data_IF_878928281619
#
_entry.id   IF_878928281619
#
_cell.length_a   1.000
_cell.length_b   1.000
_cell.length_c   1.000
_cell.angle_alpha   90.00
_cell.angle_beta   90.00
_cell.angle_gamma   90.00
#
_symmetry.space_group_name_H-M   'P 1'
#
loop_
_entity.id
_entity.type
_entity.pdbx_description
1 polymer ?
#
# COMPACT_ATOMS: atom_id res chain seq x y z
N UNK A 1 7.58 -21.57 -5.98
CA UNK A 1 6.63 -20.34 -6.71
C UNK A 1 5.38 -21.06 -6.63
N UNK A 2 4.47 -20.07 -6.38
CA UNK A 2 2.97 -20.41 -6.54
C UNK A 2 2.50 -20.33 -7.77
N UNK A 3 2.91 -18.78 -8.18
CA UNK A 3 2.24 -18.26 -8.99
C UNK A 3 3.54 -17.90 -10.64
N UNK A 4 3.16 -18.25 -11.79
CA UNK A 4 3.64 -17.86 -12.76
C UNK A 4 3.59 -16.48 -13.29
N UNK A 5 2.42 -16.26 -13.26
CA UNK A 5 1.55 -15.07 -14.17
C UNK A 5 0.46 -14.72 -12.95
N UNK A 6 0.04 -13.20 -12.89
CA UNK A 6 -0.97 -12.63 -12.29
C UNK A 6 -1.53 -11.41 -13.60
N UNK A 7 -2.76 -11.46 -12.97
CA UNK A 7 -3.33 -9.69 -13.28
C UNK A 7 -3.97 -9.59 -12.38
N UNK A 8 -4.50 -7.83 -12.37
CA UNK A 8 -5.11 -7.29 -11.07
C UNK A 8 -5.66 -6.28 -12.18
N UNK A 9 -7.28 -6.41 -11.30
CA UNK A 9 -8.49 -5.04 -11.77
C UNK A 9 -8.37 -4.55 -10.04
N UNK A 10 -8.61 -3.13 -11.17
CA UNK A 10 -9.14 -2.30 -9.91
C UNK A 10 -9.98 -1.60 -10.13
N UNK A 11 -11.49 -1.49 -9.56
CA UNK A 11 -12.78 -1.09 -9.67
C UNK A 11 -13.05 -0.37 -8.33
N UNK A 12 -14.39 0.84 -8.50
CA UNK A 12 -14.40 1.78 -7.62
C UNK A 12 -14.44 1.64 -6.33
N UNK A 13 -15.61 0.23 -5.71
CA UNK A 13 -16.38 -0.06 -5.16
C UNK A 13 -16.33 -1.30 -4.65
N UNK A 14 -17.00 -1.80 -3.20
CA UNK A 14 -16.74 -3.21 -3.01
C UNK A 14 -18.12 -3.97 -3.85
N UNK A 15 -19.11 -3.35 -4.53
CA UNK A 15 -20.35 -3.98 -5.18
C UNK A 15 -19.71 -4.51 -6.31
N UNK A 16 -18.72 -3.26 -7.17
CA UNK A 16 -17.73 -3.68 -8.23
C UNK A 16 -16.94 -4.71 -8.35
N UNK A 17 -16.22 -4.83 -7.17
CA UNK A 17 -15.67 -6.36 -7.44
C UNK A 17 -16.04 -7.79 -6.96
N UNK A 18 -17.13 -7.64 -6.40
CA UNK A 18 -18.40 -8.77 -6.43
C UNK A 18 -19.04 -9.11 -7.84
N UNK A 19 -19.94 -7.86 -8.64
CA UNK A 19 -19.92 -7.76 -9.63
C UNK A 19 -18.95 -8.60 -10.95
N UNK A 20 -17.30 -8.56 -10.47
CA UNK A 20 -16.48 -8.64 -11.42
C UNK A 20 -16.09 -10.02 -11.39
N UNK A 21 -16.49 -10.50 -9.86
CA UNK A 21 -15.83 -11.79 -9.54
C UNK A 21 -17.18 -12.99 -10.03
N UNK A 22 -18.13 -12.26 -9.75
CA UNK A 22 -19.72 -13.54 -10.30
C UNK A 22 -19.23 -13.51 -11.90
N UNK A 23 -19.00 -12.36 -12.65
CA UNK A 23 -18.52 -12.51 -13.81
C UNK A 23 -17.53 -13.23 -14.52
N UNK A 24 -16.67 -13.92 -13.72
CA UNK A 24 -15.38 -14.11 -13.59
C UNK A 24 -15.85 -16.15 -13.26
N UNK A 25 -16.43 -16.12 -12.21
CA UNK A 25 -17.40 -17.23 -11.96
C UNK A 25 -18.57 -18.19 -12.92
N UNK A 26 -19.33 -17.14 -13.33
CA UNK A 26 -20.24 -17.42 -14.19
C UNK A 26 -19.84 -17.28 -15.73
N UNK A 27 -18.31 -16.63 -16.20
CA UNK A 27 -17.44 -16.29 -17.43
C UNK A 27 -17.34 -17.62 -18.43
N UNK A 28 -17.76 -17.62 -19.19
CA UNK A 28 -17.23 -18.68 -20.60
C UNK A 28 -15.52 -18.63 -20.31
N UNK A 29 -15.11 -19.22 -19.72
CA UNK A 29 -13.31 -19.24 -19.64
C UNK A 29 -13.15 -20.69 -19.40
N UNK A 30 -11.91 -21.12 -20.23
CA UNK A 30 -11.23 -22.30 -20.24
C UNK A 30 -10.30 -22.88 -19.26
N UNK A 31 -10.20 -21.86 -18.01
CA UNK A 31 -9.06 -22.09 -16.80
C UNK A 31 -10.56 -22.54 -15.49
N UNK A 32 -9.87 -23.12 -14.99
CA UNK A 32 -10.48 -23.74 -13.96
C UNK A 32 -10.25 -23.27 -12.50
N UNK A 33 -10.90 -23.12 -11.88
CA UNK A 33 -10.75 -22.60 -10.48
C UNK A 33 -10.01 -23.36 -9.86
N UNK A 34 -9.34 -23.36 -8.80
CA UNK A 34 -8.20 -24.14 -8.36
C UNK A 34 -8.49 -23.62 -6.59
N UNK A 35 -7.96 -22.50 -6.41
CA UNK A 35 -8.63 -21.53 -5.39
C UNK A 35 -9.13 -20.06 -5.07
N UNK A 36 -9.81 -19.92 -4.48
CA UNK A 36 -10.54 -18.96 -4.08
C UNK A 36 -10.18 -18.11 -2.64
N UNK A 37 -9.91 -16.63 -2.74
CA UNK A 37 -9.83 -16.50 -1.16
C UNK A 37 -10.42 -14.96 -1.11
N UNK A 38 -11.45 -14.77 -0.53
CA UNK A 38 -12.31 -13.38 -0.16
C UNK A 38 -11.53 -12.60 0.99
N UNK A 39 -10.75 -12.11 0.77
CA UNK A 39 -9.99 -11.31 2.36
C UNK A 39 -10.80 -9.62 2.07
N UNK A 40 -11.87 -9.48 1.68
CA UNK A 40 -12.60 -8.72 1.94
C UNK A 40 -13.49 -8.84 3.61
N UNK A 41 -13.92 -9.94 3.06
CA UNK A 41 -14.85 -10.80 4.13
C UNK A 41 -14.04 -11.22 5.75
N UNK A 42 -12.77 -11.79 5.07
CA UNK A 42 -11.76 -12.44 5.82
C UNK A 42 -10.63 -11.59 5.66
N UNK A 43 -9.91 -10.56 6.26
CA UNK A 43 -9.01 -9.51 5.97
C UNK A 43 -7.46 -10.60 6.92
N UNK A 44 -6.48 -10.48 6.09
CA UNK A 44 -5.57 -10.87 6.27
C UNK A 44 -5.26 -10.10 7.65
N UNK A 45 -4.19 -11.09 8.12
CA UNK A 45 -3.87 -10.36 9.62
C UNK A 45 -2.55 -9.18 9.76
N UNK A 46 -2.37 -8.86 8.32
CA UNK A 46 -1.62 -7.53 8.25
C UNK A 46 -2.27 -6.35 7.29
N UNK A 47 -3.58 -6.74 7.38
CA UNK A 47 -4.84 -6.07 7.24
C UNK A 47 -4.98 -5.93 5.69
N UNK A 48 -3.94 -6.77 4.93
CA UNK A 48 -4.61 -6.91 3.33
C UNK A 48 -5.76 -7.17 3.47
N UNK A 49 -7.14 -6.53 2.15
CA UNK A 49 -7.66 -6.88 1.80
C UNK A 49 -8.28 -7.04 0.16
N UNK A 50 -9.32 -7.64 0.06
CA UNK A 50 -9.07 -8.04 -1.28
C UNK A 50 -9.17 -9.55 -2.29
N UNK A 51 -10.13 -9.70 -3.63
CA UNK A 51 -10.34 -10.94 -3.70
C UNK A 51 -9.10 -11.99 -4.49
N UNK A 52 -8.64 -12.95 -4.05
CA UNK A 52 -7.81 -13.67 -4.95
C UNK A 52 -8.58 -14.80 -5.41
N UNK A 53 -8.32 -14.71 -6.67
CA UNK A 53 -8.81 -16.10 -7.65
C UNK A 53 -7.61 -16.70 -8.15
N UNK A 54 -7.36 -17.66 -7.89
CA UNK A 54 -6.31 -18.87 -8.48
C UNK A 54 -6.39 -19.69 -9.44
N UNK A 55 -6.52 -19.77 -10.51
CA UNK A 55 -6.83 -20.27 -11.72
C UNK A 55 -5.73 -21.69 -12.19
N UNK A 56 -6.21 -22.64 -12.63
CA UNK A 56 -5.28 -23.27 -13.32
C UNK A 56 -5.43 -23.34 -15.22
N UNK A 57 -4.27 -22.66 -15.57
CA UNK A 57 -3.94 -22.49 -16.73
C UNK A 57 -4.67 -23.75 -17.89
N UNK A 58 -5.24 -23.65 -18.98
CA UNK A 58 -5.80 -24.45 -19.90
C UNK A 58 -5.52 -23.61 -21.24
N UNK A 59 -4.51 -24.17 -22.02
CA UNK A 59 -3.99 -23.71 -23.29
C UNK A 59 -4.46 -24.82 -24.53
N UNK A 60 -4.01 -24.11 -26.15
CA UNK A 60 -4.76 -25.04 -26.94
C UNK A 60 -2.99 -24.90 -27.47
N UNK A 61 -2.53 -25.92 -28.31
CA UNK A 61 -1.63 -25.60 -29.32
C UNK A 61 -0.57 -25.33 -28.78
N UNK A 62 0.20 -24.50 -29.05
CA UNK A 62 1.83 -23.96 -28.12
C UNK A 62 1.43 -23.34 -26.78
N UNK A 63 0.32 -23.22 -26.41
CA UNK A 63 -0.18 -23.31 -25.01
C UNK A 63 -0.36 -24.02 -24.46
N UNK A 64 -0.43 -25.17 -24.68
CA UNK A 64 -0.63 -26.35 -24.01
C UNK A 64 0.09 -26.56 -23.15
N UNK A 65 1.59 -26.19 -23.43
CA UNK A 65 3.02 -26.65 -22.38
C UNK A 65 3.10 -25.99 -20.71
N UNK A 66 1.58 -25.01 -20.83
CA UNK A 66 1.45 -24.26 -20.08
C UNK A 66 0.27 -24.88 -19.02
N UNK A 67 -0.17 -26.26 -19.69
CA UNK A 67 -1.76 -26.38 -18.67
C UNK A 67 -1.19 -26.71 -17.52
N UNK A 68 -1.81 -26.35 -16.33
CA UNK A 68 -2.20 -26.47 -14.92
C UNK A 68 -0.74 -25.57 -14.37
N UNK A 69 -0.04 -24.36 -15.07
CA UNK A 69 0.50 -23.87 -14.21
C UNK A 69 -0.55 -22.86 -13.58
N UNK A 70 -0.65 -22.36 -12.26
CA UNK A 70 -1.78 -21.41 -11.73
C UNK A 70 -1.09 -19.95 -11.98
N UNK A 71 -2.31 -19.10 -12.19
CA UNK A 71 -1.80 -17.62 -12.60
C UNK A 71 -3.49 -17.52 -11.49
N UNK A 72 -2.66 -16.01 -10.94
CA UNK A 72 -3.62 -15.80 -10.21
C UNK A 72 -4.42 -14.27 -10.71
N UNK A 73 -5.22 -14.15 -10.37
CA UNK A 73 -6.89 -13.22 -10.67
C UNK A 73 -6.54 -11.91 -9.73
N UNK A 74 -6.08 -10.79 -9.15
CA UNK A 74 -6.61 -9.82 -8.17
C UNK A 74 -7.43 -8.98 -8.26
N UNK A 75 -9.09 -9.16 -7.41
CA UNK A 75 -9.46 -8.28 -7.75
C UNK A 75 -9.44 -7.36 -6.23
N UNK A 76 -9.75 -5.74 -6.53
CA UNK A 76 -9.59 -4.97 -5.33
C UNK A 76 -10.05 -3.42 -5.87
N UNK A 77 -10.83 -2.74 -4.61
CA UNK A 77 -11.45 -1.65 -4.93
C UNK A 77 -9.92 -0.46 -4.91
N UNK A 78 -10.08 0.58 -5.41
CA UNK A 78 -9.31 1.93 -5.77
C UNK A 78 -8.52 1.98 -4.21
N UNK A 79 -9.51 2.11 -3.13
CA UNK A 79 -8.94 2.14 -1.86
C UNK A 79 -8.01 1.21 -0.84
N UNK A 80 -8.68 0.07 -1.57
CA UNK A 80 -7.50 -1.23 -1.40
C UNK A 80 -6.26 -1.59 -1.85
N UNK A 81 -6.37 -1.10 -2.84
CA UNK A 81 -5.55 -0.96 -3.99
C UNK A 81 -4.29 0.20 -3.46
N UNK A 82 -4.70 1.74 -3.23
CA UNK A 82 -4.19 2.70 -2.46
C UNK A 82 -3.56 2.41 -1.22
N UNK A 83 -4.36 1.01 -0.25
CA UNK A 83 -3.40 0.92 1.20
C UNK A 83 -1.94 -0.13 0.61
N UNK A 84 -2.25 -1.13 -0.44
CA UNK A 84 -1.69 -1.83 -0.92
C UNK A 84 -0.25 -1.48 -1.14
N UNK A 85 -0.49 -0.22 -2.49
CA UNK A 85 0.63 0.59 -2.46
C UNK A 85 1.31 1.34 -1.67
N UNK A 86 0.83 1.79 -0.37
CA UNK A 86 1.68 2.71 0.46
C UNK A 86 2.60 1.27 1.42
N UNK A 87 2.07 0.07 1.62
CA UNK A 87 2.48 -0.65 2.09
C UNK A 87 3.88 -1.07 1.50
N UNK A 88 3.74 -1.05 -0.27
CA UNK A 88 4.80 -1.43 -1.28
C UNK A 88 5.67 -0.45 -1.11
N UNK A 89 5.27 0.63 -1.02
CA UNK A 89 6.25 1.84 -1.19
C UNK A 89 7.25 1.71 0.24
N UNK A 90 7.00 1.74 1.60
CA UNK A 90 7.19 1.64 2.73
C UNK A 90 8.09 0.79 2.51
N UNK A 91 7.72 -0.58 2.21
CA UNK A 91 8.71 -1.77 2.56
C UNK A 91 9.60 -1.93 1.52
N UNK A 92 9.77 -0.72 0.34
CA UNK A 92 10.52 -0.16 -0.42
C UNK A 92 11.55 0.63 0.44
N UNK A 93 11.67 1.64 0.67
CA UNK A 93 12.16 2.38 1.29
C UNK A 93 12.85 2.19 2.52
N UNK A 94 11.81 0.91 3.77
CA UNK A 94 12.37 1.17 4.71
C UNK A 94 13.25 -0.59 4.91
N UNK A 95 13.32 -1.31 3.96
CA UNK A 95 13.64 -2.80 3.93
C UNK A 95 13.15 -3.42 4.89
N UNK A 96 11.81 -3.18 5.36
CA UNK A 96 11.06 -4.02 6.38
C UNK A 96 10.47 -4.95 6.16
N UNK A 97 10.28 -5.65 4.73
CA UNK A 97 9.29 -7.02 4.60
C UNK A 97 7.96 -6.96 4.76
N UNK A 98 7.61 -5.65 5.33
CA UNK A 98 5.95 -5.11 6.10
C UNK A 98 5.01 -6.37 5.62
N UNK A 99 5.29 -6.57 4.33
CA UNK A 99 3.99 -7.59 3.77
C UNK A 99 4.21 -9.17 4.40
N UNK A 100 5.45 -9.34 4.47
CA UNK A 100 5.85 -10.75 5.11
C UNK A 100 5.68 -11.03 6.60
N UNK A 101 4.92 -9.76 6.88
CA UNK A 101 4.64 -9.93 8.76
C UNK A 101 5.97 -9.41 8.93
N UNK A 102 7.40 -8.98 9.10
CA UNK A 102 8.35 -8.85 9.21
C UNK A 102 7.99 -7.05 9.28
N UNK A 103 9.44 -6.37 9.99
CA UNK A 103 9.75 -5.01 9.94
C UNK A 103 8.49 -4.63 11.63
N UNK A 104 9.43 -3.11 11.47
CA UNK A 104 9.00 -2.15 13.29
C UNK A 104 7.58 -2.80 13.07
N UNK A 105 7.22 -3.41 14.33
CA UNK A 105 5.93 -3.24 15.11
C UNK A 105 4.95 -2.53 14.75
N UNK A 106 5.39 -0.70 14.89
CA UNK A 106 4.53 0.41 14.85
C UNK A 106 3.90 0.73 13.29
N UNK A 107 4.60 0.29 12.14
CA UNK A 107 4.29 0.19 10.91
C UNK A 107 3.27 -0.87 10.42
N UNK A 108 3.53 -2.16 11.09
CA UNK A 108 2.46 -3.33 10.60
C UNK A 108 1.06 -2.55 11.69
N UNK A 109 1.15 -2.11 13.13
CA UNK A 109 -0.25 -1.57 13.82
C UNK A 109 -0.40 -0.38 12.76
N UNK A 110 0.32 0.59 12.26
CA UNK A 110 -0.61 1.60 11.63
C UNK A 110 -1.55 0.96 10.30
N UNK A 111 -0.72 0.09 9.61
CA UNK A 111 -1.17 -0.06 8.35
C UNK A 111 -2.48 -1.73 8.88
N UNK A 112 -2.11 -2.16 9.72
CA UNK A 112 -3.79 -2.61 10.10
C UNK A 112 -4.74 -1.96 10.69
N UNK A 113 -4.54 -0.73 11.38
CA UNK A 113 -5.31 0.14 11.70
C UNK A 113 -5.84 0.73 10.57
N UNK A 114 -4.92 1.62 9.59
CA UNK A 114 -5.67 1.94 8.19
C UNK A 114 -6.41 1.23 7.78
N UNK A 115 -5.88 -0.20 7.39
CA UNK A 115 -6.93 -1.05 6.46
C UNK A 115 -8.37 -1.45 7.59
N UNK A 116 -8.75 -1.44 8.64
CA UNK A 116 -9.84 -0.91 9.79
C UNK A 116 -10.66 0.00 8.99
N UNK A 117 -10.02 1.28 9.19
CA UNK A 117 -10.55 2.53 9.16
C UNK A 117 -11.52 2.93 7.33
N UNK A 118 -10.23 2.60 6.81
CA UNK A 118 -10.38 2.18 5.19
C UNK A 118 -11.54 1.59 4.67
N UNK A 119 -11.86 0.39 5.47
CA UNK A 119 -13.17 -0.68 5.47
C UNK A 119 -14.07 -0.27 5.33
N UNK A 120 -14.06 1.02 6.70
CA UNK A 120 -15.50 1.41 7.29
C UNK A 120 -16.29 2.35 6.12
N UNK A 121 -15.06 3.20 5.36
CA UNK A 121 -15.34 4.34 4.38
C UNK A 121 -16.11 3.88 3.10
N UNK A 122 -15.76 2.26 2.82
CA UNK A 122 -15.95 1.43 1.99
C UNK A 122 -17.49 0.17 1.83
N UNK A 123 -17.63 0.18 3.48
CA UNK A 123 -18.97 -0.01 3.99
C UNK A 123 -20.21 0.53 4.06
N UNK A 124 -21.45 0.05 3.71
CA UNK A 124 -22.17 1.46 3.36
C UNK A 124 -23.31 0.86 5.38
N UNK A 125 -22.54 -0.31 6.39
CA UNK A 125 -22.64 -0.36 7.72
C UNK A 125 -21.84 1.06 8.87
N UNK A 126 -22.88 1.10 9.39
CA UNK A 126 -22.07 2.23 10.24
C UNK A 126 -21.87 1.57 11.73
N UNK A 127 -19.69 2.24 11.66
CA UNK A 127 -19.52 1.63 12.86
C UNK A 127 -19.80 2.60 13.51
N UNK A 128 -19.38 1.62 15.18
CA UNK A 128 -19.74 2.10 16.74
C UNK A 128 -18.80 3.93 16.63
N UNK A 129 -19.45 4.94 17.21
CA UNK A 129 -19.05 6.21 17.04
C UNK A 129 -17.31 6.13 18.13
N UNK A 130 -17.88 5.25 19.39
CA UNK A 130 -16.79 4.92 19.96
C UNK A 130 -15.41 3.86 19.48
N UNK A 131 -15.88 3.29 18.52
CA UNK A 131 -14.51 2.81 17.70
C UNK A 131 -14.19 3.47 16.77
N UNK A 132 -14.74 4.31 16.60
CA UNK A 132 -14.15 5.13 15.04
C UNK A 132 -13.30 5.96 16.27
N UNK A 133 -13.53 6.75 17.32
CA UNK A 133 -12.82 7.65 18.01
C UNK A 133 -11.22 6.72 18.57
N UNK A 134 -11.62 5.38 18.96
CA UNK A 134 -10.65 4.54 19.43
C UNK A 134 -9.48 4.63 18.12
N UNK A 135 -10.11 3.89 16.75
CA UNK A 135 -9.51 3.80 15.50
C UNK A 135 -8.43 5.25 15.36
N UNK A 136 -9.25 6.50 15.26
CA UNK A 136 -8.66 7.45 15.09
C UNK A 136 -7.70 8.00 15.86
N UNK A 137 -7.75 7.74 17.19
CA UNK A 137 -6.60 8.59 18.11
C UNK A 137 -5.37 7.11 17.63
N UNK A 138 -5.62 6.13 17.49
CA UNK A 138 -4.44 5.47 17.08
C UNK A 138 -3.76 5.95 15.65
N UNK A 139 -4.15 6.22 14.99
CA UNK A 139 -4.00 6.67 13.39
C UNK A 139 -3.29 7.87 13.94
N UNK A 140 -4.02 8.73 14.28
CA UNK A 140 -3.20 9.95 15.16
C UNK A 140 -1.66 10.01 15.67
N UNK A 141 -1.86 9.12 16.81
CA UNK A 141 -0.86 8.79 17.32
C UNK A 141 0.31 7.76 16.63
N UNK A 142 -0.24 6.90 15.88
CA UNK A 142 1.15 6.11 14.74
C UNK A 142 1.50 6.73 14.00
N UNK A 143 0.39 7.90 13.42
CA UNK A 143 0.86 8.80 11.99
C UNK A 143 2.29 9.78 12.82
N UNK A 144 2.12 10.24 13.42
CA UNK A 144 2.93 11.34 14.52
C UNK A 144 4.22 10.64 14.79
N UNK A 145 4.08 9.34 15.22
CA UNK A 145 5.04 8.58 15.73
C UNK A 145 6.22 8.32 14.62
N UNK A 146 5.41 7.78 13.06
CA UNK A 146 6.39 7.00 12.19
C UNK A 146 6.55 8.77 11.24
N UNK A 147 5.62 9.60 11.52
CA UNK A 147 5.93 10.68 10.24
C UNK A 147 5.55 10.08 8.92
N UNK A 148 3.86 10.00 9.09
CA UNK A 148 3.68 9.35 8.16
C UNK A 148 3.43 9.85 6.96
N UNK A 149 2.89 10.98 7.07
CA UNK A 149 2.79 12.17 5.86
C UNK A 149 3.49 12.70 5.22
N UNK A 150 5.01 12.95 5.64
CA UNK A 150 6.43 13.02 5.10
C UNK A 150 6.86 12.47 4.55
N UNK A 151 6.68 11.07 5.35
CA UNK A 151 7.77 9.96 4.75
C UNK A 151 6.87 9.31 3.28
N UNK A 152 5.64 9.56 2.93
CA UNK A 152 5.02 8.93 2.04
C UNK A 152 5.11 9.45 1.07
N UNK A 153 4.64 11.62 1.45
CA UNK A 153 5.31 12.10 -0.14
C UNK A 153 6.75 12.49 -0.28
N UNK A 154 7.31 12.44 0.94
CA UNK A 154 8.82 12.16 0.03
C UNK A 154 9.15 10.81 -0.79
N UNK A 155 9.01 9.57 -0.67
CA UNK A 155 8.97 8.77 -1.17
C UNK A 155 8.54 9.01 -2.30
N UNK A 156 7.17 8.78 -2.51
CA UNK A 156 6.78 9.73 -3.70
C UNK A 156 7.53 9.89 -4.98
N UNK A 157 8.26 11.41 -4.49
CA UNK A 157 8.97 12.52 -4.77
C UNK A 157 10.38 11.61 -5.57
N UNK A 158 10.38 10.97 -4.46
CA UNK A 158 11.94 9.84 -4.51
C UNK A 158 11.63 9.05 -6.08
N UNK A 159 10.76 8.40 -6.29
CA UNK A 159 10.81 8.00 -7.21
C UNK A 159 10.34 8.09 -8.43
N UNK A 160 9.36 9.49 -8.69
CA UNK A 160 9.63 10.77 -9.32
C UNK A 160 10.83 11.11 -10.06
N UNK A 161 11.81 11.25 -9.21
CA UNK A 161 13.63 12.01 -9.82
C UNK A 161 13.80 11.00 -10.08
N UNK A 162 13.63 9.12 -9.40
CA UNK A 162 14.78 8.10 -10.28
C UNK A 162 14.18 8.10 -11.24
N UNK A 163 13.34 8.59 -12.27
CA UNK A 163 12.24 8.81 -13.79
C UNK A 163 13.06 9.99 -14.02
N UNK A 164 14.24 10.64 -13.65
CA UNK A 164 14.23 11.91 -14.59
C UNK A 164 15.59 11.69 -14.71
N UNK A 165 16.26 10.08 -13.85
CA UNK A 165 18.02 10.15 -14.02
C UNK A 165 17.93 8.79 -15.26
N UNK A 166 18.82 9.39 -16.37
CA UNK A 166 19.37 8.66 -17.43
C UNK A 166 20.22 7.79 -17.30
N UNK A 167 20.22 6.50 -17.62
CA UNK A 167 21.80 5.45 -17.87
C UNK A 167 22.37 5.36 -15.98
N UNK A 168 21.39 5.07 -15.12
CA UNK A 168 21.93 4.76 -13.66
C UNK A 168 21.33 2.66 -13.98
N UNK A 169 22.40 2.24 -13.08
CA UNK A 169 22.18 0.97 -13.27
C UNK A 169 21.77 0.35 -11.79
N UNK A 170 21.79 1.31 -11.08
CA UNK A 170 21.20 2.09 -9.52
C UNK A 170 21.20 2.94 -8.85
N UNK A 171 20.62 3.03 -8.04
CA UNK A 171 20.18 4.67 -7.59
C UNK A 171 20.41 4.36 -5.70
N UNK A 172 20.73 5.48 -5.02
CA UNK A 172 20.54 5.50 -3.84
C UNK A 172 20.28 6.73 -3.30
N UNK A 173 18.57 6.56 -2.35
CA UNK A 173 17.92 7.30 -2.01
C UNK A 173 17.82 7.80 -0.58
N UNK A 174 18.30 9.04 -0.57
CA UNK A 174 18.66 9.10 0.93
C UNK A 174 17.36 10.46 1.71
N UNK A 175 16.75 10.05 2.54
CA UNK A 175 15.84 11.12 3.21
C UNK A 175 16.21 10.74 4.45
N UNK A 176 16.55 12.90 4.70
CA UNK A 176 16.83 13.06 6.19
C UNK A 176 15.32 13.61 6.42
N UNK A 177 15.10 13.01 7.44
CA UNK A 177 14.03 13.64 8.08
C UNK A 177 14.06 14.64 8.92
N UNK A 178 15.52 14.95 9.17
CA UNK A 178 15.59 16.03 10.14
C UNK A 178 15.87 17.53 9.39
N UNK A 179 16.35 17.20 8.69
CA UNK A 179 16.64 18.85 7.55
C UNK A 179 15.35 18.58 6.64
N UNK A 180 14.97 17.61 6.43
CA UNK A 180 13.43 17.57 5.31
C UNK A 180 14.35 17.85 4.07
N UNK A 181 15.52 16.88 3.84
CA UNK A 181 16.11 16.41 2.41
C UNK A 181 16.08 15.27 2.03
N UNK A 182 15.41 15.30 0.36
CA UNK A 182 15.50 14.27 -0.80
C UNK A 182 17.20 14.08 -0.81
N UNK A 183 17.65 13.42 -1.48
CA UNK A 183 18.60 13.00 -2.39
C UNK A 183 18.50 11.91 -3.40
N UNK A 184 18.80 11.70 -4.48
CA UNK A 184 18.49 11.11 -5.13
C UNK A 184 19.90 10.84 -6.15
N UNK A 185 20.60 10.22 -5.97
CA UNK A 185 21.57 9.59 -7.22
C UNK A 185 21.52 8.57 -7.96
N UNK A 186 21.70 8.60 -9.00
CA UNK A 186 22.14 7.65 -10.33
C UNK A 186 23.58 6.94 -9.90
N UNK A 187 23.97 5.92 -10.39
CA UNK A 187 25.29 5.06 -10.58
C UNK A 187 25.15 4.27 -11.83
N UNK A 188 26.37 4.04 -12.24
CA UNK A 188 26.39 2.81 -13.27
C UNK A 188 26.93 1.58 -13.55
N UNK A 189 26.99 0.60 -13.74
CA UNK A 189 27.25 -0.59 -13.80
C UNK A 189 28.55 -0.64 -13.15
N UNK A 190 29.75 0.09 -13.70
CA UNK A 190 31.14 0.40 -13.38
C UNK A 190 31.08 1.07 -11.96
N UNK A 191 30.38 1.72 -11.10
CA UNK A 191 30.58 2.50 -10.13
C UNK A 191 29.53 1.58 -8.83
N UNK A 192 29.43 0.57 -9.04
CA UNK A 192 28.86 -0.44 -8.06
C UNK A 192 29.52 -0.28 -6.72
N UNK A 193 30.81 -0.13 -6.36
CA UNK A 193 31.88 -0.19 -5.01
C UNK A 193 31.63 1.06 -4.30
N UNK A 194 31.35 2.20 -5.40
CA UNK A 194 31.09 3.79 -4.85
C UNK A 194 29.77 3.54 -4.86
N UNK A 195 28.49 3.12 -5.18
CA UNK A 195 27.17 2.91 -4.44
C UNK A 195 27.36 2.42 -3.47
N UNK A 196 27.72 1.15 -3.15
CA UNK A 196 27.78 0.25 -1.75
C UNK A 196 28.78 1.70 -0.85
N UNK A 197 29.26 2.03 -1.21
CA UNK A 197 30.20 2.97 -0.21
C UNK A 197 29.46 3.93 0.39
N UNK A 198 29.08 5.22 -0.51
CA UNK A 198 28.21 6.21 -0.36
C UNK A 198 26.60 5.29 0.35
N UNK A 199 26.70 4.28 -0.06
CA UNK A 199 25.33 3.87 0.98
C UNK A 199 25.76 3.60 1.64
N UNK A 200 26.50 2.89 2.92
CA UNK A 200 27.46 2.60 3.69
C UNK A 200 27.50 4.27 4.81
N UNK A 201 28.41 5.06 4.21
CA UNK A 201 28.23 6.07 4.26
C UNK A 201 27.11 6.90 4.98
N UNK A 202 26.27 7.48 4.09
CA UNK A 202 24.82 7.62 4.56
C UNK A 202 24.19 6.89 5.59
N UNK A 203 24.21 5.84 5.21
CA UNK A 203 23.31 4.93 6.76
C UNK A 203 23.52 4.91 8.09
N UNK A 204 24.96 5.42 7.61
CA UNK A 204 25.95 5.84 9.49
C UNK A 204 25.39 7.35 9.27
N UNK A 205 25.31 8.14 8.49
CA UNK A 205 25.14 9.86 8.61
C UNK A 205 23.99 10.08 9.40
N UNK A 206 22.69 9.54 8.85
CA UNK A 206 21.17 9.18 8.70
C UNK A 206 20.96 8.34 10.19
N UNK A 207 21.19 7.56 10.07
CA UNK A 207 21.02 6.64 11.45
C UNK A 207 19.80 6.51 11.58
N UNK A 208 18.86 6.73 12.43
CA UNK A 208 17.46 6.83 12.98
C UNK A 208 16.87 8.19 12.33
N UNK A 209 17.57 9.03 11.76
CA UNK A 209 17.33 10.17 11.27
C UNK A 209 16.76 10.62 10.03
N UNK A 210 16.72 9.30 9.24
CA UNK A 210 16.21 8.91 7.98
C UNK A 210 16.61 7.99 7.52
N UNK A 211 16.22 7.48 6.10
CA UNK A 211 15.89 6.35 5.67
C UNK A 211 16.96 6.23 4.41
N UNK A 212 17.45 5.52 4.67
CA UNK A 212 18.72 4.93 2.92
C UNK A 212 18.48 4.26 2.26
N UNK A 213 18.57 4.29 1.24
CA UNK A 213 18.13 2.79 0.16
C UNK A 213 19.01 2.73 -1.18
N UNK A 214 19.35 1.48 -1.42
CA UNK A 214 20.17 1.75 -2.51
C UNK A 214 19.41 0.47 -3.33
N UNK A 215 18.69 0.72 -4.60
CA UNK A 215 17.59 0.38 -5.16
C UNK A 215 18.32 -0.47 -6.65
N UNK A 216 18.36 -1.07 -7.56
CA UNK A 216 18.60 -1.58 -8.92
C UNK A 216 17.38 -1.09 -9.57
N UNK A 217 17.90 -0.53 -11.21
CA UNK A 217 17.19 0.08 -12.26
C UNK A 217 16.16 -1.25 -12.48
N UNK A 218 16.53 -2.58 -12.58
CA UNK A 218 15.83 -3.95 -12.61
C UNK A 218 14.86 -3.86 -11.81
N UNK A 219 14.88 -3.72 -10.50
CA UNK A 219 14.11 -3.59 -9.15
C UNK A 219 13.16 -2.48 -9.37
N UNK A 220 13.58 -1.08 -9.76
CA UNK A 220 12.98 -0.28 -10.33
C UNK A 220 11.65 -0.61 -11.45
N UNK A 221 12.74 -0.90 -12.91
CA UNK A 221 11.90 -1.87 -13.51
C UNK A 221 10.41 -2.99 -13.63
N UNK A 222 11.23 -3.91 -12.41
CA UNK A 222 10.54 -4.60 -11.94
C UNK A 222 9.06 -4.11 -11.66
N UNK A 223 9.17 -3.38 -10.59
CA UNK A 223 8.05 -2.43 -9.64
C UNK A 223 7.49 -2.26 -10.74
N UNK A 224 7.74 -1.40 -11.34
CA UNK A 224 7.18 -0.28 -12.59
C UNK A 224 6.33 -1.21 -13.57
N UNK A 225 6.92 -2.65 -14.08
CA UNK A 225 6.03 -3.76 -14.86
C UNK A 225 5.01 -3.86 -14.02
N UNK A 226 5.20 -4.22 -12.71
CA UNK A 226 4.50 -5.51 -11.55
C UNK A 226 2.58 -4.24 -11.18
N UNK A 227 3.57 -2.89 -11.52
CA UNK A 227 2.31 -1.73 -10.89
C UNK A 227 2.31 -0.70 -12.11
N UNK A 228 2.15 -0.78 -13.31
CA UNK A 228 2.79 0.12 -14.19
C UNK A 228 1.44 1.54 -14.03
N UNK A 229 0.83 1.59 -13.38
CA UNK A 229 -0.22 2.49 -13.12
C UNK A 229 0.14 3.62 -11.93
N UNK A 230 0.62 2.85 -10.58
CA UNK A 230 0.83 3.47 -9.30
C UNK A 230 2.11 2.83 -8.92
N UNK A 231 3.21 2.92 -9.78
CA UNK A 231 4.63 3.07 -8.79
C UNK A 231 4.72 4.27 -7.49
N UNK A 232 4.43 3.63 -7.01
CA UNK A 232 4.67 4.59 -5.25
C UNK A 232 3.84 6.17 -5.53
N UNK A 233 2.57 5.97 -5.79
CA UNK A 233 1.52 7.29 -6.45
C UNK A 233 0.63 6.81 -4.41
N UNK A 234 0.88 7.20 -3.78
CA UNK A 234 0.56 7.53 -2.39
C UNK A 234 -0.70 8.41 -2.01
N UNK A 235 -1.11 9.33 -3.49
CA UNK A 235 -1.91 10.53 -3.16
C UNK A 235 -2.86 9.87 -2.27
N UNK A 236 -3.67 8.77 -3.06
CA UNK A 236 -4.81 8.19 -2.41
C UNK A 236 -4.86 7.90 -1.20
N UNK A 237 -3.80 6.88 -0.56
CA UNK A 237 -3.91 6.40 0.60
C UNK A 237 -3.80 7.73 1.17
N UNK A 238 -3.07 8.86 1.12
CA UNK A 238 -2.96 9.64 1.69
C UNK A 238 -4.27 10.76 1.91
N UNK A 239 -4.86 10.87 0.93
CA UNK A 239 -6.25 11.65 1.23
C UNK A 239 -7.33 10.59 1.58
N UNK A 240 -7.30 9.74 1.69
CA UNK A 240 -8.23 8.36 2.74
C UNK A 240 -7.94 8.21 4.00
N UNK A 241 -6.64 8.68 4.36
CA UNK A 241 -6.67 8.83 5.94
C UNK A 241 -6.59 10.23 5.86
N UNK A 242 -6.54 11.20 5.16
CA UNK A 242 -7.16 12.40 6.08
C UNK A 242 -8.49 12.28 6.28
N UNK A 243 -9.19 12.16 5.25
CA UNK A 243 -10.44 11.27 5.63
C UNK A 243 -11.09 10.71 6.76
N UNK A 244 -10.24 10.14 6.89
CA UNK A 244 -10.27 9.00 8.44
C UNK A 244 -10.19 10.01 9.84
N UNK A 245 -9.14 10.72 9.45
CA UNK A 245 -8.42 11.99 10.64
C UNK A 245 -9.29 13.03 10.81
N UNK A 246 -10.32 12.92 9.78
CA UNK A 246 -11.21 14.20 9.86
C UNK A 246 -12.44 13.76 10.58
N UNK A 247 -12.48 12.24 10.66
CA UNK A 247 -13.63 11.71 11.40
C UNK A 247 -14.32 12.97 12.78
N UNK A 248 -15.46 13.29 13.46
CA UNK A 248 -15.68 13.68 14.65
C UNK A 248 -15.40 13.54 15.75
N UNK A 249 -14.90 13.87 17.02
CA UNK A 249 -14.50 12.78 18.05
C UNK A 249 -15.76 12.88 19.04
N UNK A 250 -15.87 11.78 19.99
CA UNK A 250 -17.21 12.03 20.74
C UNK A 250 -17.08 12.87 21.83
N UNK A 251 -15.70 13.86 21.98
CA UNK A 251 -15.65 15.01 22.94
C UNK A 251 -16.85 15.61 21.99
N UNK A 252 -16.41 16.16 20.77
CA UNK A 252 -17.21 17.69 20.25
C UNK A 252 -18.42 16.93 19.76
N UNK A 253 -19.01 15.91 19.81
CA UNK A 253 -20.23 15.54 19.73
C UNK A 253 -21.39 15.69 21.20
N UNK A 254 -20.77 15.35 22.15
CA UNK A 254 -20.75 15.62 23.65
C UNK A 254 -21.14 16.74 23.62
N UNK A 255 -19.61 17.51 23.64
CA UNK A 255 -20.22 18.85 23.90
C UNK A 255 -21.31 19.47 23.10
N UNK A 256 -21.74 19.29 21.95
CA UNK A 256 -22.42 19.78 20.67
C UNK A 256 -23.51 19.49 21.54
N UNK A 257 -24.02 17.80 21.70
CA UNK A 257 -25.28 17.38 22.47
C UNK A 257 -25.36 18.53 23.79
N UNK A 258 -24.51 18.51 24.72
CA UNK A 258 -24.12 19.09 25.98
C UNK A 258 -24.89 21.20 25.61
N UNK A 259 -24.37 21.35 24.71
CA UNK A 259 -25.09 22.84 24.39
C UNK A 259 -26.20 22.82 23.83
N UNK A 260 -26.54 21.76 22.69
CA UNK A 260 -28.03 22.07 22.32
C UNK A 260 -28.92 21.69 23.58
N UNK A 261 -28.50 20.70 24.44
CA UNK A 261 -29.69 20.29 25.94
C UNK A 261 -29.74 21.74 26.48
N UNK A 262 -28.93 22.38 27.02
CA UNK A 262 -28.70 23.66 27.21
C UNK A 262 -29.32 25.18 26.52
N UNK A 263 -29.82 25.26 25.39
CA UNK A 263 -30.36 25.83 24.67
C UNK A 263 -32.03 26.19 25.68
N UNK A 264 -32.44 27.56 26.10
CA UNK A 264 -33.80 27.47 26.25
C UNK A 264 -34.97 27.40 25.07
N UNK A 265 -35.88 26.59 25.38
CA UNK A 265 -36.75 26.85 24.11
C UNK A 265 -37.38 28.17 23.98
N UNK A 266 -37.14 28.70 22.86
CA UNK A 266 -37.84 30.23 22.62
C UNK A 266 -39.21 29.84 22.17
#
# INVERSE_FOLDING_TARGET
MQDIGGCRAIVRDIPAVYQLWHAFDTGRHRHILDDFKDYIEEPKEDGYRGIHLIYKYVGRGNGSVYNGLRIEVQLRTQIQHAWATAVETVDLFTRQAIKAGQGQVQWREFFCVASEAFSVLEHSEPMPMEERSRIKALLVDLSSQLDVFNRLHRYSEAVQLVEQIKEASQYLLELDLVNDELRVRGFTAKERDKAQKEYTEAEKRLGENGDVVLVSVENVNALRKAFPNYFADTTLFIATLDEVLAWESDEVNNLLIEWLSKRPEE
#
